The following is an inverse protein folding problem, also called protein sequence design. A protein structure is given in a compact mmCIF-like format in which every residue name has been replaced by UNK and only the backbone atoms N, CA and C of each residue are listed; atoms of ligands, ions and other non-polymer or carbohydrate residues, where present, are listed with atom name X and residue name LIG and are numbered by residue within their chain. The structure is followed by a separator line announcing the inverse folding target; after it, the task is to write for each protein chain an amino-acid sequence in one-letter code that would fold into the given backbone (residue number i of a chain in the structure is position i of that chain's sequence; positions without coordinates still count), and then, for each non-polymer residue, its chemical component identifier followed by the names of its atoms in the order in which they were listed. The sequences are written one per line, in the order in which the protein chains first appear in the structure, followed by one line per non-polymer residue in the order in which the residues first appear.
data_IF_956428189348
#
_entry.id   IF_956428189348
#
_cell.length_a   1.000
_cell.length_b   1.000
_cell.length_c   1.000
_cell.angle_alpha   90.00
_cell.angle_beta   90.00
_cell.angle_gamma   90.00
#
_symmetry.space_group_name_H-M   'P 1'
#
loop_
_entity.id
_entity.type
_entity.pdbx_description
1 polymer ?
#
# COMPACT_ATOMS: atom_id res chain seq x y z
N UNK A 1 35.10 46.47 16.72
CA UNK A 1 34.40 45.19 17.27
C UNK A 1 33.00 44.59 16.43
N UNK A 2 33.05 44.37 15.54
CA UNK A 2 31.74 43.86 14.72
C UNK A 2 31.77 42.40 14.11
N UNK A 3 32.84 41.42 14.56
CA UNK A 3 32.79 40.17 13.86
C UNK A 3 31.93 39.81 15.16
N UNK A 4 32.25 39.66 15.90
CA UNK A 4 30.86 39.40 17.23
C UNK A 4 29.73 39.31 16.95
N UNK A 5 28.95 40.19 16.34
CA UNK A 5 27.57 40.09 15.62
C UNK A 5 27.26 40.09 14.88
N UNK A 6 28.06 39.60 13.61
CA UNK A 6 27.85 38.11 12.32
C UNK A 6 27.79 36.60 13.06
N UNK A 7 28.72 36.47 14.04
CA UNK A 7 28.98 34.80 14.83
C UNK A 7 28.25 34.71 15.29
N UNK A 8 27.49 35.64 15.93
CA UNK A 8 26.21 35.54 17.19
C UNK A 8 24.86 35.09 16.06
N UNK A 9 24.75 35.96 15.19
CA UNK A 9 23.54 35.91 13.86
C UNK A 9 23.74 34.98 13.33
N UNK A 10 24.88 34.35 12.69
CA UNK A 10 24.97 33.08 12.22
C UNK A 10 24.91 31.75 12.86
N UNK A 11 24.83 31.43 14.12
CA UNK A 11 25.02 30.66 15.46
C UNK A 11 23.63 30.36 16.02
N UNK A 12 22.93 31.64 15.70
CA UNK A 12 21.36 31.60 16.04
C UNK A 12 20.46 31.07 14.50
N UNK A 13 21.01 31.41 13.55
CA UNK A 13 20.79 30.86 12.62
C UNK A 13 20.80 29.29 12.13
N UNK A 14 21.71 29.34 12.11
CA UNK A 14 22.09 27.60 12.45
C UNK A 14 21.17 26.94 13.02
N UNK A 15 21.33 27.21 14.99
CA UNK A 15 20.54 26.48 15.61
C UNK A 15 18.91 26.25 15.42
N UNK A 16 18.25 27.11 14.06
CA UNK A 16 17.15 27.54 14.12
C UNK A 16 17.27 26.65 12.83
N UNK A 17 17.84 26.75 11.62
CA UNK A 17 17.93 25.65 10.82
C UNK A 17 18.01 23.87 11.18
N UNK A 18 18.83 23.71 12.40
CA UNK A 18 18.58 22.55 12.76
C UNK A 18 17.26 21.95 13.30
N UNK A 19 16.82 22.82 14.09
CA UNK A 19 14.97 23.04 14.65
C UNK A 19 14.32 22.38 13.33
N UNK A 20 14.36 22.86 12.52
CA UNK A 20 13.42 22.85 11.67
C UNK A 20 13.21 21.07 10.70
N UNK A 21 14.75 20.90 11.14
CA UNK A 21 15.10 19.16 9.86
C UNK A 21 14.82 18.17 11.13
N UNK A 22 14.42 18.71 12.21
CA UNK A 22 14.13 17.46 13.57
C UNK A 22 12.50 17.06 13.43
N UNK A 23 11.57 17.94 12.75
CA UNK A 23 10.03 18.20 12.66
C UNK A 23 9.78 17.51 11.15
N UNK A 24 10.58 17.38 10.00
CA UNK A 24 10.42 16.38 8.81
C UNK A 24 11.21 14.61 9.17
N UNK A 25 10.79 14.31 10.17
CA UNK A 25 10.44 12.93 9.95
C UNK A 25 8.69 12.60 10.69
N UNK A 26 7.86 13.97 9.60
CA UNK A 26 6.39 13.63 10.39
C UNK A 26 6.42 12.04 9.78
N UNK A 27 6.49 11.57 10.63
CA UNK A 27 5.25 10.33 10.98
C UNK A 27 3.70 11.00 10.07
N UNK A 28 3.88 11.04 8.71
CA UNK A 28 2.92 11.54 7.89
C UNK A 28 2.04 10.51 7.90
N UNK A 29 0.78 10.35 9.19
CA UNK A 29 -0.17 9.19 9.44
C UNK A 29 -0.67 8.98 8.10
N UNK A 30 0.29 9.05 7.05
CA UNK A 30 -0.17 7.41 6.00
C UNK A 30 -1.13 6.59 7.27
N UNK A 31 -2.32 6.83 7.67
CA UNK A 31 -3.06 5.32 7.61
C UNK A 31 -2.76 4.61 7.05
N UNK A 32 -2.08 3.46 7.02
CA UNK A 32 -1.84 2.15 5.78
C UNK A 32 -2.99 2.70 5.19
N UNK A 33 -2.55 2.96 3.64
CA UNK A 33 -3.59 2.96 2.77
C UNK A 33 -3.83 1.31 2.68
N UNK A 34 -4.44 0.67 3.49
CA UNK A 34 -4.36 -1.26 3.39
C UNK A 34 -4.52 -1.06 1.66
N UNK A 35 -3.94 -1.70 1.33
CA UNK A 35 -4.01 -2.08 0.06
C UNK A 35 -4.98 -3.27 -0.15
N UNK A 36 -6.35 -2.88 -0.90
CA UNK A 36 -7.78 -3.31 -0.40
C UNK A 36 -7.60 -4.62 -1.74
N UNK A 37 -6.55 -4.90 -2.58
CA UNK A 37 -6.28 -6.06 -3.05
C UNK A 37 -4.67 -6.68 -2.87
N UNK A 38 -4.59 -7.25 -1.00
CA UNK A 38 -3.50 -8.25 -0.72
C UNK A 38 -4.25 -9.43 -1.62
N UNK A 39 -3.38 -10.53 -0.92
CA UNK A 39 -3.53 -11.83 -1.23
C UNK A 39 -4.67 -12.36 -0.40
N UNK A 40 -4.55 -11.88 0.77
CA UNK A 40 -5.55 -12.25 1.98
C UNK A 40 -6.99 -11.86 1.24
N UNK A 41 -7.10 -10.70 1.54
CA UNK A 41 -8.62 -10.27 0.65
C UNK A 41 -8.92 -10.84 -0.54
N UNK A 42 -8.37 -11.49 -1.59
CA UNK A 42 -8.94 -11.84 -2.93
C UNK A 42 -8.93 -13.11 -2.30
N UNK A 43 -8.31 -13.95 -1.21
CA UNK A 43 -8.91 -15.30 -1.01
C UNK A 43 -10.05 -15.45 0.04
N UNK A 44 -9.99 -14.27 0.96
CA UNK A 44 -11.39 -14.37 1.59
C UNK A 44 -12.53 -13.96 0.86
N UNK A 45 -12.54 -13.25 -0.56
CA UNK A 45 -13.75 -13.33 -1.47
C UNK A 45 -13.57 -14.54 -2.11
N UNK A 46 -12.71 -14.93 -2.63
CA UNK A 46 -12.64 -16.37 -3.14
C UNK A 46 -13.05 -17.51 -2.94
N UNK A 47 -13.32 -17.65 -0.94
CA UNK A 47 -13.84 -18.71 -0.46
C UNK A 47 -15.76 -18.75 -0.45
N UNK A 48 -16.04 -17.28 -0.55
CA UNK A 48 -17.27 -17.05 -0.57
C UNK A 48 -18.07 -17.27 -1.32
N UNK A 49 -17.06 -17.49 -2.44
CA UNK A 49 -17.73 -18.30 -3.81
C UNK A 49 -17.93 -19.89 -3.77
N UNK A 50 -19.39 -20.08 -4.06
CA UNK A 50 -20.04 -21.20 -4.34
C UNK A 50 -19.23 -21.82 -5.75
N UNK A 51 -19.59 -23.27 -5.54
CA UNK A 51 -18.77 -24.16 -6.64
C UNK A 51 -17.79 -23.90 -7.12
N UNK A 52 -16.35 -23.23 -6.57
CA UNK A 52 -15.26 -23.52 -7.09
C UNK A 52 -14.52 -24.67 -6.70
N UNK A 53 -14.03 -25.65 -7.24
CA UNK A 53 -13.27 -26.73 -7.26
C UNK A 53 -11.84 -26.26 -7.01
N UNK A 54 -11.51 -27.30 -6.05
CA UNK A 54 -9.85 -27.42 -5.95
C UNK A 54 -9.27 -27.08 -6.94
N UNK A 55 -9.26 -27.57 -8.13
CA UNK A 55 -8.22 -27.40 -9.39
C UNK A 55 -8.52 -26.10 -9.72
N UNK A 56 -9.32 -24.91 -9.93
CA UNK A 56 -9.62 -23.99 -10.32
C UNK A 56 -8.93 -22.99 -8.98
N UNK A 57 -9.30 -23.26 -7.59
CA UNK A 57 -8.76 -22.59 -6.77
C UNK A 57 -7.45 -22.53 -6.71
N UNK A 58 -6.96 -23.42 -7.07
CA UNK A 58 -5.34 -23.41 -7.26
C UNK A 58 -4.57 -22.79 -8.38
N UNK A 59 -5.03 -22.66 -8.96
CA UNK A 59 -4.97 -21.93 -10.74
C UNK A 59 -5.44 -20.43 -10.52
N UNK A 60 -6.36 -19.97 -9.46
CA UNK A 60 -6.54 -18.78 -9.41
C UNK A 60 -5.04 -18.70 -8.24
N UNK A 61 -5.12 -18.88 -7.55
CA UNK A 61 -3.73 -18.54 -6.17
C UNK A 61 -2.58 -18.38 -7.57
N UNK A 62 -2.34 -19.24 -8.38
CA UNK A 62 -1.46 -19.13 -9.25
C UNK A 62 -1.34 -17.38 -9.93
N UNK A 63 -2.32 -16.90 -10.21
CA UNK A 63 -2.76 -16.15 -10.62
C UNK A 63 -2.81 -14.96 -9.86
N UNK A 64 -3.55 -14.84 -8.39
CA UNK A 64 -2.94 -14.04 -6.98
C UNK A 64 -1.07 -13.77 -6.67
N UNK A 65 -0.06 -14.40 -7.20
CA UNK A 65 1.12 -14.01 -7.15
C UNK A 65 1.18 -12.80 -8.21
N UNK A 66 0.51 -12.07 -9.03
CA UNK A 66 0.42 -10.98 -9.72
C UNK A 66 -0.38 -10.00 -9.19
N UNK A 67 -0.42 -8.78 -9.00
CA UNK A 67 -1.02 -7.35 -8.37
C UNK A 67 -1.76 -7.43 -8.80
N UNK A 68 -1.66 -6.91 -10.59
CA UNK A 68 -2.59 -6.60 -11.31
C UNK A 68 -3.73 -7.72 -11.37
N UNK A 69 -3.06 -8.99 -11.61
CA UNK A 69 -4.72 -10.11 -11.91
C UNK A 69 -5.28 -9.68 -10.52
N UNK A 70 -4.84 -9.45 -9.09
CA UNK A 70 -5.51 -9.36 -8.00
C UNK A 70 -6.36 -8.40 -8.44
N UNK A 71 -5.96 -7.01 -8.42
CA UNK A 71 -6.82 -6.00 -8.98
C UNK A 71 -8.51 -6.28 -9.88
N UNK A 72 -8.19 -6.52 -10.56
CA UNK A 72 -9.03 -7.26 -11.84
C UNK A 72 -10.03 -8.16 -11.35
N UNK A 73 -9.29 -9.34 -10.35
CA UNK A 73 -10.60 -9.91 -9.60
C UNK A 73 -11.52 -9.40 -8.87
N UNK A 74 -10.73 -8.18 -7.65
CA UNK A 74 -11.61 -7.75 -7.01
C UNK A 74 -12.34 -6.85 -7.53
N UNK A 75 -11.90 -5.94 -8.99
CA UNK A 75 -12.75 -5.27 -9.91
C UNK A 75 -14.18 -5.94 -10.28
N UNK A 76 -14.28 -7.04 -10.78
CA UNK A 76 -14.90 -7.94 -11.44
C UNK A 76 -16.54 -7.77 -10.44
N UNK A 77 -17.46 -7.67 -11.71
CA UNK A 77 -18.58 -8.39 -10.67
C UNK A 77 -18.74 -10.00 -9.88
N UNK A 78 -19.41 -10.53 -9.30
CA UNK A 78 -19.59 -11.67 -8.85
C UNK A 78 -19.85 -12.64 -9.91
N UNK A 79 -20.71 -12.48 -10.80
CA UNK A 79 -21.20 -13.50 -12.25
C UNK A 79 -19.98 -13.68 -12.94
N UNK A 80 -19.32 -12.59 -13.28
CA UNK A 80 -18.03 -12.42 -13.85
C UNK A 80 -17.04 -13.09 -13.60
N UNK A 81 -16.59 -12.87 -12.00
CA UNK A 81 -15.51 -13.68 -11.24
C UNK A 81 -15.98 -14.82 -11.22
N UNK A 82 -17.00 -15.44 -10.96
CA UNK A 82 -17.00 -16.94 -11.53
C UNK A 82 -16.97 -17.30 -12.58
N UNK A 83 -17.30 -17.18 -13.50
CA UNK A 83 -17.14 -17.26 -14.91
C UNK A 83 -15.33 -17.59 -15.32
N UNK A 84 -14.90 -16.11 -14.88
CA UNK A 84 -13.38 -16.00 -14.91
C UNK A 84 -12.68 -17.57 -13.93
N UNK A 85 -12.90 -17.68 -12.72
CA UNK A 85 -12.59 -18.72 -12.27
C UNK A 85 -12.80 -20.22 -12.92
N UNK A 86 -13.91 -20.55 -12.95
CA UNK A 86 -14.49 -21.82 -14.14
C UNK A 86 -13.95 -21.83 -14.93
N UNK A 87 -12.78 -20.60 -16.01
CA UNK A 87 -12.29 -20.48 -17.11
C UNK A 87 -10.71 -20.66 -17.21
N UNK A 88 -10.76 -20.81 -15.71
CA UNK A 88 -9.14 -20.78 -15.92
C UNK A 88 -8.98 -23.03 -15.63
#
# INVERSE_FOLDING_TARGET
MWASSLEARTQKDLAKASKFKDDHSSNKATSPISDPYTIEECMDVLEMMEDVTDESYNKVLEKFKDKDWRKIFMKMSAPRRKMWVDGL
#
